data_IF_561264048280
#
_entry.id   IF_561264048280
#
_cell.length_a   1.000
_cell.length_b   1.000
_cell.length_c   1.000
_cell.angle_alpha   90.00
_cell.angle_beta   90.00
_cell.angle_gamma   90.00
#
_symmetry.space_group_name_H-M   'P 1'
#
loop_
_entity.id
_entity.type
_entity.pdbx_description
1 polymer ?
#
# COMPACT_ATOMS: atom_id res chain seq x y z
N UNK A 1 -9.76 7.33 14.75
CA UNK A 1 -9.12 8.20 13.57
C UNK A 1 -8.58 7.42 12.56
N UNK A 2 -8.33 8.11 11.34
CA UNK A 2 -7.63 6.93 9.75
C UNK A 2 -6.12 6.58 10.25
N UNK A 3 -5.60 7.35 11.53
CA UNK A 3 -4.18 7.31 11.91
C UNK A 3 -4.55 5.74 12.94
N UNK A 4 -5.09 5.97 13.49
CA UNK A 4 -5.69 4.61 14.73
C UNK A 4 -6.23 3.34 13.44
N UNK A 5 -6.81 3.20 12.63
CA UNK A 5 -6.77 2.38 11.74
C UNK A 5 -5.69 1.39 11.74
N UNK A 6 -5.11 2.39 10.44
CA UNK A 6 -3.43 2.22 9.61
C UNK A 6 -2.66 1.66 10.87
N UNK A 7 -2.85 2.25 12.24
CA UNK A 7 -1.73 2.17 13.40
C UNK A 7 -2.21 0.41 13.72
N UNK A 8 -3.75 0.42 13.75
CA UNK A 8 -4.22 -1.13 14.06
C UNK A 8 -4.23 -2.13 12.86
N UNK A 9 -4.49 -1.89 11.75
CA UNK A 9 -4.05 -3.23 10.78
C UNK A 9 -2.78 -3.35 10.58
N UNK A 10 -1.68 -2.38 10.28
CA UNK A 10 -0.29 -2.53 10.72
C UNK A 10 0.23 -3.51 11.39
N UNK A 11 -0.60 -3.46 13.06
CA UNK A 11 -0.35 -4.33 13.71
C UNK A 11 -0.94 -5.77 13.71
N UNK A 12 -2.20 -6.17 13.26
CA UNK A 12 -2.72 -7.46 13.20
C UNK A 12 -2.00 -7.95 11.79
N UNK A 13 -2.34 -7.11 10.26
CA UNK A 13 -1.82 -7.50 9.72
C UNK A 13 -0.13 -8.36 9.26
N UNK A 14 0.96 -7.36 10.21
CA UNK A 14 2.07 -7.83 9.79
C UNK A 14 2.91 -7.37 11.02
N UNK A 15 2.40 -7.24 12.12
CA UNK A 15 2.98 -7.30 13.12
C UNK A 15 4.07 -5.98 13.49
N UNK A 16 3.66 -4.98 13.22
CA UNK A 16 4.21 -3.64 12.95
C UNK A 16 3.41 -3.26 14.35
N UNK A 17 4.41 -3.00 15.53
CA UNK A 17 3.93 -2.24 17.23
C UNK A 17 3.66 -0.64 16.45
N UNK A 18 2.27 -0.12 16.92
CA UNK A 18 2.28 1.32 16.89
C UNK A 18 2.96 2.18 17.56
N UNK A 19 3.54 1.63 18.91
CA UNK A 19 4.61 2.79 19.52
C UNK A 19 6.07 2.14 18.33
N UNK A 20 6.21 2.08 17.83
CA UNK A 20 7.51 2.11 16.63
C UNK A 20 7.05 2.37 15.38
N UNK A 21 6.12 2.78 14.92
CA UNK A 21 6.20 4.12 14.00
C UNK A 21 6.02 5.01 13.91
N UNK A 22 6.64 6.38 13.93
CA UNK A 22 6.67 7.50 13.58
C UNK A 22 5.87 7.95 12.44
N UNK A 23 4.80 8.26 13.18
CA UNK A 23 3.83 8.90 11.47
C UNK A 23 3.90 10.36 11.15
N UNK A 24 4.47 10.41 10.02
CA UNK A 24 4.78 11.97 9.37
C UNK A 24 4.09 12.81 8.41
N UNK A 25 2.70 12.04 8.07
CA UNK A 25 1.36 12.54 7.22
C UNK A 25 0.48 11.62 7.30
N UNK A 26 -0.79 12.35 6.73
CA UNK A 26 -1.77 11.71 5.57
C UNK A 26 -1.77 12.17 4.80
N UNK A 27 -1.88 11.33 3.51
CA UNK A 27 -2.24 11.75 2.02
C UNK A 27 -3.87 11.98 1.53
N UNK A 28 -4.21 12.52 0.41
CA UNK A 28 -5.20 13.10 0.28
C UNK A 28 -5.96 11.46 0.03
N UNK A 29 -7.23 11.58 0.54
CA UNK A 29 -7.61 10.38 0.03
C UNK A 29 -8.01 9.46 -1.35
N UNK A 30 -7.67 8.83 -1.52
CA UNK A 30 -8.37 8.27 -3.13
C UNK A 30 -9.14 7.05 -3.09
N UNK A 31 -10.27 7.67 -4.31
CA UNK A 31 -11.22 6.62 -4.00
C UNK A 31 -10.88 5.19 -5.10
N UNK A 32 -11.39 4.26 -4.26
CA UNK A 32 -11.57 2.65 -4.60
C UNK A 32 -12.26 2.37 -5.70
N UNK A 33 -12.25 1.54 -6.61
CA UNK A 33 -12.76 0.90 -7.36
C UNK A 33 -14.01 0.80 -7.57
N UNK A 34 -14.03 0.30 -5.58
CA UNK A 34 -15.80 -0.49 -5.92
C UNK A 34 -16.26 0.83 -4.80
N UNK A 35 -16.34 1.98 -5.11
CA UNK A 35 -16.74 3.11 -4.24
C UNK A 35 -16.24 3.21 -2.80
N UNK A 36 -15.00 2.96 -2.24
CA UNK A 36 -14.87 3.36 -0.91
C UNK A 36 -13.91 3.80 -0.68
N UNK A 37 -13.49 4.89 0.12
CA UNK A 37 -12.63 6.23 0.27
C UNK A 37 -11.65 5.87 1.11
N UNK A 38 -9.83 5.56 0.25
CA UNK A 38 -9.28 5.21 1.33
C UNK A 38 -8.22 6.50 1.61
N UNK A 39 -7.60 6.55 2.95
CA UNK A 39 -7.16 7.54 3.41
C UNK A 39 -5.63 6.96 3.77
N UNK A 40 -4.56 7.53 3.11
CA UNK A 40 -3.18 6.72 3.05
C UNK A 40 -2.59 6.98 4.23
N UNK A 41 -1.79 6.75 5.62
CA UNK A 41 -1.40 7.20 6.67
C UNK A 41 0.49 7.01 6.52
N UNK A 42 1.02 7.94 6.27
CA UNK A 42 2.30 7.68 6.36
C UNK A 42 3.27 7.77 7.71
N UNK A 43 4.40 6.59 7.82
CA UNK A 43 5.16 6.42 8.32
C UNK A 43 6.18 6.36 8.35
N UNK A 44 7.24 6.08 9.28
CA UNK A 44 8.57 5.48 9.03
C UNK A 44 8.52 4.68 10.63
N UNK A 45 9.50 3.45 10.29
CA UNK A 45 9.89 2.35 11.05
C UNK A 45 11.10 1.95 10.98
N UNK A 46 11.82 1.29 11.97
CA UNK A 46 12.99 0.92 11.83
C UNK A 46 13.35 0.20 10.97
N UNK A 47 14.64 0.33 10.54
CA UNK A 47 15.10 -0.53 9.01
C UNK A 47 14.97 -2.06 9.32
N UNK A 48 15.78 -2.92 10.81
CA UNK A 48 15.46 -3.80 11.20
C UNK A 48 14.15 -4.70 11.98
N UNK A 49 13.02 -3.96 11.69
CA UNK A 49 11.75 -4.39 12.21
C UNK A 49 11.51 -5.90 11.39
N UNK A 50 11.68 -6.75 12.68
CA UNK A 50 10.81 -7.96 12.01
C UNK A 50 9.62 -7.68 11.71
N UNK A 51 9.03 -8.06 10.44
CA UNK A 51 7.60 -8.20 9.81
C UNK A 51 6.86 -10.26 10.09
N UNK A 52 5.85 -9.72 10.84
CA UNK A 52 5.35 -11.21 11.01
C UNK A 52 3.83 -10.82 10.18
N UNK A 53 3.67 -11.58 9.03
CA UNK A 53 2.52 -12.46 8.51
C UNK A 53 1.33 -12.89 9.38
N UNK A 54 0.46 -12.40 9.31
CA UNK A 54 -1.12 -12.77 9.71
C UNK A 54 -1.29 -14.17 8.35
N UNK A 55 -1.72 -15.20 8.62
CA UNK A 55 -1.62 -16.53 7.91
C UNK A 55 -2.86 -16.45 7.17
N UNK A 56 -4.16 -16.09 7.96
CA UNK A 56 -4.98 -15.30 7.43
C UNK A 56 -5.81 -14.57 6.52
N UNK A 57 -4.85 -13.68 6.36
CA UNK A 57 -4.91 -12.78 5.32
C UNK A 57 -3.82 -11.99 4.62
N UNK A 58 -2.72 -12.63 4.93
CA UNK A 58 -1.32 -12.19 4.35
C UNK A 58 -0.78 -13.13 3.97
N UNK A 59 -0.62 -13.69 2.48
CA UNK A 59 0.54 -14.48 2.21
C UNK A 59 1.82 -13.86 2.04
N UNK A 60 2.40 -13.09 2.25
CA UNK A 60 3.50 -12.71 1.59
C UNK A 60 3.80 -11.13 1.84
N UNK A 61 5.22 -10.98 2.77
CA UNK A 61 5.64 -9.71 3.09
C UNK A 61 7.16 -9.11 2.16
N UNK A 62 7.31 -8.16 1.62
CA UNK A 62 8.21 -7.90 0.96
C UNK A 62 8.37 -6.62 1.02
N UNK A 63 9.62 -6.22 0.22
CA UNK A 63 10.30 -4.75 1.05
C UNK A 63 10.55 -4.13 -0.86
N UNK A 64 10.00 -2.98 -1.21
CA UNK A 64 10.49 -2.28 -2.37
C UNK A 64 11.24 -1.21 -1.87
N UNK A 65 12.58 -1.32 -2.76
CA UNK A 65 13.46 0.39 -2.07
C UNK A 65 12.76 1.68 -2.69
N UNK A 66 12.58 2.48 -2.01
CA UNK A 66 11.93 3.97 -2.13
C UNK A 66 12.32 4.20 -3.33
N UNK A 67 13.15 4.20 -3.92
CA UNK A 67 13.98 4.95 -5.04
C UNK A 67 13.29 3.85 -6.31
N UNK A 68 13.25 3.27 -6.23
CA UNK A 68 13.04 2.02 -7.06
C UNK A 68 11.29 2.64 -7.33
N UNK A 69 10.45 2.88 -6.07
CA UNK A 69 8.83 2.86 -6.20
C UNK A 69 8.67 4.45 -6.50
N UNK A 70 9.72 5.19 -6.58
CA UNK A 70 9.82 6.63 -7.24
C UNK A 70 10.03 6.76 -8.92
N UNK A 71 10.72 5.46 -9.07
CA UNK A 71 11.14 5.61 -11.02
C UNK A 71 9.75 5.66 -11.77
N UNK A 72 9.49 6.85 -12.23
CA UNK A 72 8.10 6.30 -13.00
C UNK A 72 8.35 5.78 -13.88
N UNK A 73 9.33 5.28 -14.43
CA UNK A 73 9.58 4.84 -15.73
C UNK A 73 9.26 3.58 -15.80
N UNK A 74 9.11 2.43 -14.84
CA UNK A 74 8.75 1.49 -14.52
C UNK A 74 6.75 0.82 -14.03
N UNK A 75 6.22 1.76 -14.34
CA UNK A 75 4.85 1.70 -14.19
C UNK A 75 4.11 1.69 -15.88
N UNK A 76 3.70 0.46 -16.42
CA UNK A 76 2.89 0.86 -17.36
C UNK A 76 1.23 1.22 -17.33
N UNK A 77 0.58 1.93 -18.37
CA UNK A 77 -0.95 2.24 -17.98
C UNK A 77 -1.79 1.00 -18.75
N UNK A 78 -2.67 0.32 -18.63
CA UNK A 78 -3.91 0.03 -18.44
C UNK A 78 -4.73 0.72 -18.87
N UNK A 79 -6.09 0.93 -19.70
CA UNK A 79 -6.91 1.32 -20.19
C UNK A 79 -7.97 0.10 -19.94
N UNK A 80 -9.00 0.32 -18.52
CA UNK A 80 -9.62 -0.75 -18.30
C UNK A 80 -11.58 -0.04 -18.58
N UNK A 81 -12.27 -0.85 -19.31
CA UNK A 81 -13.51 -0.82 -19.53
C UNK A 81 -14.43 -0.99 -18.66
N UNK A 82 -15.43 -0.62 -17.69
CA UNK A 82 -16.24 -0.70 -16.71
C UNK A 82 -17.34 -0.44 -16.83
N UNK A 83 -18.61 -0.63 -17.18
CA UNK A 83 -19.92 -0.34 -16.91
C UNK A 83 -20.14 1.18 -17.86
N UNK A 84 -19.53 1.37 -18.83
CA UNK A 84 -19.32 2.21 -19.90
C UNK A 84 -18.52 3.40 -19.57
N UNK A 85 -17.67 3.36 -19.19
CA UNK A 85 -16.76 4.04 -18.14
C UNK A 85 -14.96 3.73 -18.48
N UNK A 86 -14.21 4.44 -18.99
CA UNK A 86 -12.50 3.66 -19.28
C UNK A 86 -11.74 4.32 -18.13
N UNK A 87 -10.91 3.82 -17.17
CA UNK A 87 -10.52 3.69 -15.95
C UNK A 87 -8.94 3.23 -16.59
N UNK A 88 -7.84 4.20 -16.12
CA UNK A 88 -6.72 4.24 -16.10
C UNK A 88 -6.16 3.21 -15.02
N UNK A 89 -5.50 2.31 -15.14
CA UNK A 89 -4.63 2.05 -14.12
C UNK A 89 -3.27 1.69 -14.81
N UNK A 90 -2.47 1.60 -13.12
CA UNK A 90 -0.67 1.48 -13.56
C UNK A 90 -0.35 0.83 -12.96
N UNK A 91 0.56 -0.21 -13.54
CA UNK A 91 0.92 -1.68 -13.43
C UNK A 91 2.83 -1.36 -13.33
N UNK A 92 2.96 -2.23 -12.35
CA UNK A 92 4.56 -2.19 -12.24
C UNK A 92 4.92 -3.93 -11.80
N UNK A 93 6.17 -4.22 -12.02
CA UNK A 93 6.57 -5.56 -11.07
C UNK A 93 7.50 -5.23 -10.41
N UNK A 94 7.74 -5.99 -9.48
CA UNK A 94 9.03 -5.67 -8.40
C UNK A 94 8.94 -7.19 -7.92
N UNK A 95 10.10 -8.08 -8.74
CA UNK A 95 10.70 -9.30 -8.49
C UNK A 95 9.73 -10.53 -9.23
N UNK A 96 8.96 -11.14 -8.40
CA UNK A 96 7.44 -11.55 -8.73
C UNK A 96 6.16 -10.91 -8.46
N UNK A 97 6.43 -9.57 -7.85
CA UNK A 97 5.11 -9.10 -7.14
C UNK A 97 4.52 -8.51 -8.48
N UNK A 98 3.21 -8.21 -8.66
CA UNK A 98 2.85 -7.56 -9.21
C UNK A 98 2.00 -6.66 -8.79
N UNK A 99 2.30 -5.32 -8.89
CA UNK A 99 1.62 -4.24 -8.07
C UNK A 99 0.84 -3.53 -8.80
N UNK A 100 -0.36 -3.16 -8.91
CA UNK A 100 -1.21 -2.13 -9.59
C UNK A 100 -2.11 -1.89 -8.66
N UNK A 101 -2.91 -1.16 -9.22
CA UNK A 101 -4.65 -0.07 -8.60
C UNK A 101 -4.13 0.72 -7.89
N UNK A 102 -4.75 0.92 -6.89
CA UNK A 102 -4.62 2.16 -6.12
C UNK A 102 -3.21 2.23 -5.22
#
# INVERSE_FOLDING_TARGET
SVIAAALREAEEEVAIPPSAVEVIGVLPPVDSVTGYQVTPVVGIIPPDLPYRASEDEVSAVFEMPLAQALHLGRYYPLDIYRRGDSHRVWLSWYEQYFVWGM
#
